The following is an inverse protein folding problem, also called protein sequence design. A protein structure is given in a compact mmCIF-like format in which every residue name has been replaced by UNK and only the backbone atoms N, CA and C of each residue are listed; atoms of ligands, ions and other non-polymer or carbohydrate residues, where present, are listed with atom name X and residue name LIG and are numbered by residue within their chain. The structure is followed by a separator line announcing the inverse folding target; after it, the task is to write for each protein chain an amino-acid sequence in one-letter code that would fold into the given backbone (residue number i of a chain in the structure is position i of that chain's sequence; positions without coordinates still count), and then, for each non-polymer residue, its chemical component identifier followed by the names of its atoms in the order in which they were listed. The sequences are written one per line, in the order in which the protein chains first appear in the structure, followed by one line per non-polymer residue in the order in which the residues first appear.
data_IF_149932645398
#
_entry.id   IF_149932645398
#
_cell.length_a   1.000
_cell.length_b   1.000
_cell.length_c   1.000
_cell.angle_alpha   90.00
_cell.angle_beta   90.00
_cell.angle_gamma   90.00
#
_symmetry.space_group_name_H-M   'P 1'
#
loop_
_entity.id
_entity.type
_entity.pdbx_description
1 polymer ?
#
# COMPACT_ATOMS: atom_id res chain seq x y z
N UNK A 1 46.06 -0.54 4.60
CA UNK A 1 44.91 -0.24 5.66
C UNK A 1 44.01 0.42 5.16
N UNK A 2 42.80 -0.31 4.39
CA UNK A 2 41.77 0.11 3.38
C UNK A 2 40.91 -1.23 3.38
N UNK A 3 40.43 -1.86 4.44
CA UNK A 3 39.61 -2.99 4.50
C UNK A 3 38.59 -2.71 5.80
N UNK A 4 38.76 -1.57 6.45
CA UNK A 4 37.62 -1.29 7.39
C UNK A 4 36.04 -0.47 6.88
N UNK A 5 36.20 0.40 6.07
CA UNK A 5 35.44 0.92 5.28
C UNK A 5 34.12 1.00 4.91
N UNK A 6 33.89 -0.53 4.53
CA UNK A 6 33.11 -0.79 3.43
C UNK A 6 31.81 -1.78 4.19
N UNK A 7 31.73 -1.73 5.39
CA UNK A 7 31.25 -2.83 6.49
C UNK A 7 29.71 -2.35 7.41
N UNK A 8 30.15 -0.90 7.23
CA UNK A 8 29.30 0.24 8.18
C UNK A 8 28.31 0.66 7.49
N UNK A 9 28.05 0.10 6.51
CA UNK A 9 26.84 1.23 5.96
C UNK A 9 25.59 0.43 5.22
N UNK A 10 25.29 -0.73 5.78
CA UNK A 10 24.35 -1.71 6.04
C UNK A 10 23.06 -1.26 7.01
N UNK A 11 23.25 0.29 7.31
CA UNK A 11 22.21 0.69 8.54
C UNK A 11 21.02 0.25 7.84
N UNK A 12 20.51 -0.83 8.05
CA UNK A 12 18.82 -1.76 7.65
C UNK A 12 18.16 -0.22 8.79
N UNK A 13 18.05 0.94 8.25
CA UNK A 13 16.96 1.73 8.84
C UNK A 13 15.87 1.32 8.83
N UNK A 14 14.98 0.25 10.05
CA UNK A 14 14.01 -0.14 10.04
C UNK A 14 13.06 1.32 10.10
N UNK A 15 12.62 1.51 8.79
CA UNK A 15 11.10 2.75 8.96
C UNK A 15 10.43 2.46 9.79
N UNK A 16 9.97 2.80 10.46
CA UNK A 16 8.46 3.04 10.90
C UNK A 16 7.96 3.55 9.74
N UNK A 17 7.49 2.36 9.32
CA UNK A 17 6.59 2.71 8.15
C UNK A 17 5.45 3.12 7.96
N UNK A 18 5.10 4.58 8.48
CA UNK A 18 4.42 5.63 8.48
C UNK A 18 4.40 6.54 6.95
N UNK A 19 3.17 6.20 6.59
CA UNK A 19 2.08 6.15 5.49
C UNK A 19 1.69 7.52 5.39
N UNK A 20 1.65 8.20 4.20
CA UNK A 20 1.03 9.52 4.11
C UNK A 20 -0.31 9.14 3.54
N UNK A 21 -1.67 9.45 4.27
CA UNK A 21 -2.88 9.37 3.72
C UNK A 21 -3.81 10.62 3.14
N UNK A 22 -4.66 10.87 2.96
CA UNK A 22 -5.91 12.03 2.38
C UNK A 22 -6.23 12.12 3.85
N UNK A 23 -6.70 12.76 4.45
CA UNK A 23 -7.68 13.35 5.54
C UNK A 23 -8.50 14.81 5.43
N UNK A 24 -9.90 14.56 6.00
CA UNK A 24 -11.17 15.71 5.78
C UNK A 24 -10.17 16.66 6.64
N UNK A 25 -10.75 18.05 6.59
CA UNK A 25 -10.46 19.21 6.91
C UNK A 25 -10.83 18.67 8.19
N UNK A 26 -12.30 18.77 8.78
CA UNK A 26 -12.44 18.61 9.88
C UNK A 26 -11.73 17.57 10.92
N UNK A 27 -11.36 16.54 10.33
CA UNK A 27 -10.25 15.72 11.14
C UNK A 27 -8.73 15.98 11.31
N UNK A 28 -8.25 16.86 10.34
CA UNK A 28 -7.28 17.32 10.40
C UNK A 28 -6.96 18.79 9.70
N UNK A 29 -7.02 19.75 10.79
CA UNK A 29 -7.04 20.88 11.25
C UNK A 29 -5.58 21.47 10.46
N UNK A 30 -5.57 22.16 9.49
CA UNK A 30 -4.80 22.98 8.58
C UNK A 30 -3.74 22.06 7.88
N UNK A 31 -4.39 20.75 7.60
CA UNK A 31 -3.61 19.92 6.44
C UNK A 31 -4.52 18.64 6.10
N UNK A 32 -4.54 19.16 4.63
CA UNK A 32 -5.32 17.98 4.07
C UNK A 32 -5.26 16.25 4.04
N UNK A 33 -3.54 16.29 4.89
CA UNK A 33 -2.81 15.54 4.66
C UNK A 33 -2.23 15.10 6.18
N UNK A 34 -2.47 13.50 6.23
CA UNK A 34 -1.88 12.74 7.62
C UNK A 34 -1.16 12.02 7.33
N UNK A 35 -0.03 11.69 8.44
CA UNK A 35 0.46 10.64 8.35
C UNK A 35 -0.29 9.29 9.47
N UNK A 36 0.38 8.07 9.17
CA UNK A 36 0.08 6.88 9.84
C UNK A 36 0.30 5.29 9.28
N UNK A 37 -0.18 4.30 10.32
CA UNK A 37 0.42 3.58 10.04
C UNK A 37 -0.68 2.76 8.24
N UNK A 38 -1.64 3.01 8.86
CA UNK A 38 -2.19 2.67 7.26
C UNK A 38 -3.61 3.77 7.23
N UNK A 39 -4.31 3.77 5.79
CA UNK A 39 -5.25 4.91 5.47
C UNK A 39 -6.92 3.95 6.13
N UNK A 40 -7.31 5.06 5.92
CA UNK A 40 -8.79 4.76 6.27
C UNK A 40 -9.83 5.71 5.17
N UNK A 41 -10.76 4.95 4.29
CA UNK A 41 -11.81 6.21 3.94
C UNK A 41 -13.05 4.80 4.14
N UNK A 42 -14.28 5.46 4.00
CA UNK A 42 -15.74 5.49 4.30
C UNK A 42 -16.67 6.15 4.08
N UNK A 43 -17.77 5.98 3.99
CA UNK A 43 -19.19 6.94 4.58
C UNK A 43 -19.57 6.71 5.87
N UNK A 44 -18.86 7.72 6.70
CA UNK A 44 -19.56 7.95 7.92
C UNK A 44 -21.16 7.89 7.90
N UNK A 45 -22.14 6.96 9.30
CA UNK A 45 -22.89 7.27 9.25
C UNK A 45 -23.77 8.54 10.41
N UNK A 46 -22.28 9.32 10.84
CA UNK A 46 -22.52 10.48 12.12
C UNK A 46 -23.26 11.95 11.21
N UNK A 47 -24.12 11.73 11.90
CA UNK A 47 -24.71 13.18 11.15
C UNK A 47 -26.37 12.76 10.25
N UNK A 48 -26.34 11.78 9.82
CA UNK A 48 -27.59 11.30 8.85
C UNK A 48 -27.62 11.42 7.89
N UNK A 49 -26.63 11.93 6.86
CA UNK A 49 -26.64 12.12 5.48
C UNK A 49 -25.15 11.52 4.76
N UNK A 50 -24.66 10.48 5.70
CA UNK A 50 -23.75 9.85 4.60
C UNK A 50 -22.41 10.41 4.61
N UNK A 51 -21.12 10.62 5.16
CA UNK A 51 -19.98 11.87 4.69
C UNK A 51 -19.07 10.95 4.23
N UNK A 52 -18.63 11.51 3.36
CA UNK A 52 -17.29 10.74 3.08
C UNK A 52 -16.33 11.37 4.08
N UNK A 53 -15.19 10.04 4.71
CA UNK A 53 -14.91 10.25 5.79
C UNK A 53 -13.30 10.09 5.38
N UNK A 54 -12.11 10.45 5.49
CA UNK A 54 -10.90 10.05 5.22
C UNK A 54 -9.85 10.47 5.96
N UNK A 55 -9.26 9.50 6.77
CA UNK A 55 -8.31 9.57 8.18
C UNK A 55 -6.95 8.82 7.80
N UNK A 56 -6.26 8.84 8.62
CA UNK A 56 -4.99 7.82 9.26
C UNK A 56 -5.27 7.00 10.17
N UNK A 57 -5.00 5.49 10.15
CA UNK A 57 -4.90 4.85 11.52
C UNK A 57 -3.66 4.47 11.95
N UNK A 58 -3.78 4.24 13.24
CA UNK A 58 -2.78 3.69 13.69
C UNK A 58 -2.74 2.30 14.65
N UNK A 59 -3.93 2.27 14.94
CA UNK A 59 -3.88 0.97 16.29
C UNK A 59 -5.00 -0.37 14.93
N UNK A 60 -4.40 -1.45 15.13
CA UNK A 60 -4.65 -2.73 14.27
C UNK A 60 -6.00 -2.98 15.07
N UNK A 61 -6.55 -2.39 16.26
CA UNK A 61 -8.36 -2.79 16.61
C UNK A 61 -9.23 -2.04 15.74
N UNK A 62 -8.67 -0.64 14.94
CA UNK A 62 -9.66 -0.18 14.16
C UNK A 62 -9.72 -0.08 12.82
N UNK A 63 -8.76 -0.89 12.50
CA UNK A 63 -8.62 -1.50 10.90
C UNK A 63 -9.24 -2.58 10.81
N UNK A 64 -10.21 -2.40 9.76
CA UNK A 64 -11.44 -3.35 9.26
C UNK A 64 -10.30 -4.14 8.35
N UNK A 65 -10.36 -6.04 8.50
CA UNK A 65 -9.57 -6.96 7.69
C UNK A 65 -9.73 -6.41 6.23
N UNK A 66 -10.69 -6.67 5.82
CA UNK A 66 -10.54 -5.55 4.29
C UNK A 66 -11.34 -4.63 4.13
N UNK A 67 -12.42 -4.18 3.36
CA UNK A 67 -13.32 -3.87 3.14
C UNK A 67 -14.52 -3.80 3.47
N UNK A 68 -15.26 -3.28 5.08
CA UNK A 68 -16.22 -3.96 5.75
C UNK A 68 -17.74 -2.80 5.90
N UNK A 69 -18.60 -3.63 5.49
CA UNK A 69 -19.96 -2.78 5.99
C UNK A 69 -20.25 -2.59 7.28
N UNK A 70 -21.25 -1.66 7.63
CA UNK A 70 -21.71 -1.37 9.42
C UNK A 70 -21.02 -1.99 9.91
N UNK A 71 -19.64 -1.36 10.20
CA UNK A 71 -18.47 -1.02 11.05
C UNK A 71 -18.65 -0.23 11.55
N UNK A 72 -18.29 -0.35 13.08
CA UNK A 72 -18.92 0.58 14.43
C UNK A 72 -19.58 2.06 13.69
N UNK A 73 -18.92 2.80 13.10
CA UNK A 73 -19.70 4.35 12.54
C UNK A 73 -19.55 4.65 11.43
N UNK A 74 -19.52 3.60 10.65
CA UNK A 74 -18.66 3.53 9.22
C UNK A 74 -20.25 2.59 8.51
N UNK A 75 -21.03 3.29 8.03
CA UNK A 75 -21.97 2.31 7.03
C UNK A 75 -20.94 1.81 5.57
N UNK A 76 -19.55 1.91 5.72
CA UNK A 76 -19.09 1.49 4.03
C UNK A 76 -17.54 1.68 4.58
N UNK A 77 -16.43 0.96 4.50
CA UNK A 77 -15.14 1.60 5.28
C UNK A 77 -13.78 0.63 4.71
N UNK A 78 -13.12 1.04 4.41
CA UNK A 78 -11.80 0.37 3.79
C UNK A 78 -10.35 0.89 3.94
N UNK A 79 -9.66 -0.03 4.77
CA UNK A 79 -8.09 0.01 4.63
C UNK A 79 -6.89 -0.03 4.22
N UNK A 80 -5.85 0.50 3.65
CA UNK A 80 -4.94 0.52 2.73
C UNK A 80 -3.57 1.24 2.90
N UNK A 81 -2.50 0.06 2.82
CA UNK A 81 -1.66 0.54 3.08
C UNK A 81 -0.09 1.09 2.32
N UNK A 82 -1.25 1.57 1.18
CA UNK A 82 -0.06 2.68 -0.32
C UNK A 82 -0.18 3.87 0.73
N UNK A 83 0.65 4.57 0.08
CA UNK A 83 0.87 6.02 0.44
C UNK A 83 -0.58 7.10 -0.80
N UNK A 84 -1.12 7.55 -0.24
CA UNK A 84 -2.62 8.18 -0.62
C UNK A 84 -3.44 7.32 -1.01
N UNK A 85 -3.75 5.75 -0.58
CA UNK A 85 -4.79 5.34 -1.10
C UNK A 85 -5.96 5.26 -1.14
N UNK A 86 -6.16 5.98 0.42
CA UNK A 86 -7.45 5.68 0.59
C UNK A 86 -8.18 7.11 -0.43
N UNK A 87 -8.71 7.03 -1.43
CA UNK A 87 -9.58 7.38 -2.43
C UNK A 87 -10.88 7.07 -2.92
N UNK A 88 -11.32 7.90 -2.87
CA UNK A 88 -13.04 7.16 -3.41
C UNK A 88 -13.03 6.35 -4.97
N UNK A 89 -12.45 6.39 -5.70
CA UNK A 89 -12.30 5.23 -6.41
C UNK A 89 -11.80 3.62 -5.81
N UNK A 90 -10.99 3.92 -4.92
CA UNK A 90 -10.20 2.62 -4.13
C UNK A 90 -11.76 2.42 -3.25
N UNK A 91 -12.39 3.41 -2.64
CA UNK A 91 -13.54 2.57 -1.92
C UNK A 91 -15.33 2.12 -2.78
N UNK A 92 -15.38 2.68 -4.06
CA UNK A 92 -16.07 1.99 -4.73
C UNK A 92 -15.35 0.82 -5.55
N UNK A 93 -14.18 0.73 -6.16
CA UNK A 93 -13.94 -0.59 -6.31
C UNK A 93 -14.23 -1.82 -5.63
N UNK A 94 -13.79 -1.72 -4.51
CA UNK A 94 -13.10 -2.37 -3.29
C UNK A 94 -14.85 -2.85 -2.65
N UNK A 95 -15.88 -1.92 -2.96
CA UNK A 95 -16.96 -2.18 -1.95
C UNK A 95 -18.10 -2.80 -3.54
N UNK A 96 -17.70 -2.75 -4.72
CA UNK A 96 -18.46 -3.51 -5.77
C UNK A 96 -17.90 -5.08 -5.80
N UNK A 97 -16.48 -5.37 -5.76
CA UNK A 97 -16.15 -6.65 -5.73
C UNK A 97 -16.75 -7.27 -4.73
N UNK A 98 -16.99 -6.82 -3.36
CA UNK A 98 -17.77 -7.78 -2.51
C UNK A 98 -19.35 -7.89 -2.31
N UNK A 99 -19.80 -7.01 -3.72
CA UNK A 99 -21.36 -7.21 -3.71
C UNK A 99 -21.17 -9.06 -4.75
N UNK A 100 -20.19 -8.87 -5.70
CA UNK A 100 -20.01 -9.71 -6.25
C UNK A 100 -19.89 -11.23 -5.92
N UNK A 101 -19.20 -10.92 -4.89
CA UNK A 101 -18.87 -12.72 -3.90
C UNK A 101 -20.30 -12.88 -3.18
N UNK A 102 -20.87 -12.42 -3.17
CA UNK A 102 -22.15 -12.63 -1.70
C UNK A 102 -23.29 -12.68 -2.68
N UNK A 103 -23.52 -12.47 -4.19
CA UNK A 103 -24.36 -12.55 -5.22
C UNK A 103 -23.93 -14.15 -5.82
N UNK A 104 -22.72 -14.42 -5.85
CA UNK A 104 -22.13 -15.71 -6.30
C UNK A 104 -22.76 -16.66 -5.41
N UNK A 105 -22.24 -16.51 -4.17
CA UNK A 105 -22.38 -17.27 -3.21
C UNK A 105 -24.03 -17.98 -3.22
N UNK A 106 -24.78 -17.08 -3.43
CA UNK A 106 -26.18 -17.34 -3.20
C UNK A 106 -26.74 -18.38 -4.42
N UNK A 107 -25.98 -18.49 -5.51
CA UNK A 107 -26.86 -18.91 -6.98
C UNK A 107 -25.93 -20.22 -6.72
N UNK A 108 -25.05 -21.06 -5.99
CA UNK A 108 -24.55 -22.52 -6.16
C UNK A 108 -25.35 -22.81 -4.88
N UNK A 109 -26.28 -22.62 -3.67
CA UNK A 109 -27.20 -23.16 -3.02
C UNK A 109 -27.96 -24.19 -3.32
N UNK A 110 -28.40 -24.61 -4.63
CA UNK A 110 -29.24 -25.69 -5.66
C UNK A 110 -28.27 -26.30 -6.59
N UNK A 111 -27.36 -27.27 -5.93
CA UNK A 111 -26.93 -28.66 -6.75
C UNK A 111 -25.70 -29.21 -6.69
N UNK A 112 -24.86 -30.17 -6.20
CA UNK A 112 -24.37 -31.30 -6.94
C UNK A 112 -23.15 -30.80 -6.23
N UNK A 113 -22.55 -31.75 -5.81
CA UNK A 113 -21.49 -32.87 -5.19
C UNK A 113 -20.04 -31.87 -5.18
N UNK A 114 -19.59 -32.31 -4.00
CA UNK A 114 -18.16 -32.44 -3.98
C UNK A 114 -17.09 -31.89 -4.86
N UNK A 115 -16.10 -30.97 -4.20
CA UNK A 115 -14.66 -30.45 -4.72
C UNK A 115 -14.47 -30.28 -3.50
N UNK A 116 -13.60 -30.53 -2.57
CA UNK A 116 -12.69 -29.99 -1.58
C UNK A 116 -11.61 -29.04 -1.91
N UNK A 117 -12.56 -27.31 -1.99
CA UNK A 117 -11.67 -26.31 -1.83
C UNK A 117 -11.22 -26.43 -0.51
N UNK A 118 -9.66 -26.30 -0.43
CA UNK A 118 -8.39 -25.92 0.53
C UNK A 118 -9.01 -24.56 0.66
N UNK A 119 -9.73 -24.19 2.09
CA UNK A 119 -9.67 -22.75 2.74
C UNK A 119 -8.39 -21.91 2.77
N UNK A 120 -8.30 -21.48 1.68
CA UNK A 120 -7.28 -20.44 1.11
C UNK A 120 -7.24 -19.41 2.24
N UNK A 121 -6.87 -19.13 3.58
CA UNK A 121 -6.42 -18.40 4.11
C UNK A 121 -6.10 -16.99 3.52
N UNK A 122 -6.42 -16.14 3.18
CA UNK A 122 -5.98 -15.31 2.06
C UNK A 122 -4.98 -14.27 3.06
N UNK A 123 -3.95 -14.44 3.08
CA UNK A 123 -2.51 -14.02 2.79
C UNK A 123 -2.77 -12.90 1.60
N UNK A 124 -3.61 -11.92 1.95
CA UNK A 124 -3.53 -11.53 0.72
C UNK A 124 -2.50 -9.94 0.40
N UNK A 125 -1.15 -10.97 0.34
CA UNK A 125 -0.29 -10.51 0.19
C UNK A 125 -0.40 -10.38 -1.63
N UNK A 126 -0.73 -9.05 -2.03
CA UNK A 126 -0.40 -8.71 -3.69
C UNK A 126 -1.92 -8.26 -4.43
N UNK A 127 -1.93 -7.19 -4.09
CA UNK A 127 -2.49 -6.50 -5.01
C UNK A 127 -1.81 -4.87 -5.27
N UNK A 128 -0.77 -5.22 -6.73
CA UNK A 128 -0.34 -4.70 -7.40
C UNK A 128 -0.89 -3.70 -8.12
N UNK A 129 -0.39 -2.07 -8.25
CA UNK A 129 0.88 -1.77 -8.77
C UNK A 129 0.95 -0.41 -9.12
N UNK A 130 1.93 0.44 -8.23
CA UNK A 130 1.88 1.95 -8.10
C UNK A 130 3.39 2.29 -8.19
N UNK A 131 4.13 2.48 -9.45
CA UNK A 131 5.50 2.73 -10.00
C UNK A 131 6.38 2.88 -9.41
N UNK A 132 7.14 1.44 -9.03
CA UNK A 132 8.70 2.13 -8.79
C UNK A 132 9.47 1.94 -9.92
N UNK A 133 8.59 2.20 -11.19
CA UNK A 133 9.45 2.78 -12.32
C UNK A 133 10.39 3.51 -12.06
N UNK A 134 10.09 4.74 -11.65
CA UNK A 134 11.48 6.13 -11.44
C UNK A 134 12.47 5.42 -10.73
N UNK A 135 12.38 4.54 -9.87
CA UNK A 135 14.07 4.28 -9.17
C UNK A 135 14.19 3.20 -10.05
N UNK A 136 14.02 2.42 -10.47
CA UNK A 136 14.53 1.64 -11.74
C UNK A 136 14.90 2.38 -12.85
N UNK A 137 14.45 3.41 -13.61
CA UNK A 137 15.01 4.66 -14.11
C UNK A 137 16.05 5.28 -13.90
N UNK A 138 15.96 5.79 -12.96
CA UNK A 138 17.10 6.28 -11.90
C UNK A 138 18.22 5.67 -11.68
N UNK A 139 18.25 4.37 -11.10
CA UNK A 139 19.09 3.30 -10.68
C UNK A 139 20.07 2.83 -12.04
N UNK A 140 19.51 2.31 -12.44
CA UNK A 140 20.15 1.86 -14.08
C UNK A 140 21.29 2.92 -14.85
N UNK A 141 20.55 3.98 -15.12
CA UNK A 141 21.45 5.29 -15.89
C UNK A 141 22.71 5.54 -14.83
N UNK A 142 22.31 5.70 -13.33
CA UNK A 142 23.50 5.70 -12.47
C UNK A 142 24.38 4.76 -12.17
N UNK A 143 24.02 3.67 -12.50
CA UNK A 143 25.01 2.47 -12.35
C UNK A 143 25.98 1.98 -13.21
N UNK A 144 25.00 2.36 -15.15
CA UNK A 144 25.67 1.80 -16.00
C UNK A 144 26.72 3.37 -16.17
N UNK A 145 26.30 4.57 -16.01
CA UNK A 145 27.08 6.02 -15.94
C UNK A 145 28.49 5.32 -14.97
N UNK A 146 27.90 5.15 -14.00
CA UNK A 146 29.37 5.29 -12.62
C UNK A 146 30.33 3.81 -13.24
N UNK A 147 29.33 2.82 -13.95
CA UNK A 147 30.67 1.72 -14.55
C UNK A 147 31.52 2.56 -15.70
N UNK A 148 31.05 3.20 -16.28
CA UNK A 148 31.46 3.59 -17.72
C UNK A 148 32.44 4.20 -17.27
N UNK A 149 32.57 5.25 -16.71
CA UNK A 149 33.79 6.03 -15.68
C UNK A 149 34.47 5.58 -15.24
N UNK A 150 34.20 4.49 -14.38
CA UNK A 150 35.32 3.48 -13.86
C UNK A 150 35.92 2.33 -15.13
N UNK A 151 35.72 1.83 -15.84
CA UNK A 151 36.29 1.34 -16.94
C UNK A 151 37.09 2.45 -17.71
N UNK A 152 36.33 3.16 -18.29
CA UNK A 152 37.75 4.41 -18.37
C UNK A 152 38.74 4.90 -17.58
N UNK A 153 38.46 5.07 -16.49
CA UNK A 153 40.00 5.48 -15.57
C UNK A 153 40.37 4.33 -15.76
N UNK A 154 40.39 2.68 -15.52
CA UNK A 154 40.92 1.43 -15.22
C UNK A 154 41.87 1.14 -16.96
N UNK A 155 40.86 1.49 -17.92
CA UNK A 155 41.67 1.40 -18.71
C UNK A 155 42.90 2.64 -19.11
N UNK A 156 42.65 3.81 -18.77
CA UNK A 156 43.32 5.02 -19.27
C UNK A 156 44.78 4.89 -18.17
N UNK A 157 44.30 4.39 -17.02
CA UNK A 157 45.86 4.26 -15.73
C UNK A 157 46.34 2.51 -16.12
N UNK A 158 45.87 1.54 -16.83
CA UNK A 158 46.42 0.35 -17.25
C UNK A 158 47.17 0.57 -18.06
N UNK A 159 46.78 2.02 -19.75
CA UNK A 159 47.83 2.13 -20.73
C UNK A 159 48.79 3.04 -20.49
N UNK A 160 48.97 3.65 -18.90
CA UNK A 160 50.18 3.88 -18.95
C UNK A 160 51.15 3.50 -17.53
N UNK A 161 51.00 2.37 -17.75
CA UNK A 161 52.39 1.41 -16.91
C UNK A 161 52.61 0.55 -17.46
#
# INVERSE_FOLDING_TARGET
MTLIALLNFSYVQSSSDEIKCFCDKLTCPGSLVCTGKWCLIGISNDGGNGRLDQLCGWDEKDRPVDCAKDFDRWTEVCACDAPLCNTFAHLRSNMDQHRDNDYEMSRYGAGAKGREYTKSGSNSRGWYQGSNLIVLLVILPLAVGGMAVCLVFVNYHCKMT
#
